data_IF_698246292854
#
_entry.id   IF_698246292854
#
_cell.length_a   1.000
_cell.length_b   1.000
_cell.length_c   1.000
_cell.angle_alpha   90.00
_cell.angle_beta   90.00
_cell.angle_gamma   90.00
#
_symmetry.space_group_name_H-M   'P 1'
#
loop_
_entity.id
_entity.type
_entity.pdbx_description
1 polymer ?
#
# COMPACT_ATOMS: atom_id res chain seq x y z
N UNK A 1 51.85 -7.91 -45.29
CA UNK A 1 52.30 -7.34 -44.10
C UNK A 1 50.82 -7.58 -43.54
N UNK A 2 51.43 -7.65 -41.96
CA UNK A 2 49.98 -7.65 -40.90
C UNK A 2 48.83 -6.59 -40.66
N UNK A 3 48.07 -6.61 -40.60
CA UNK A 3 47.19 -5.68 -40.17
C UNK A 3 47.16 -5.68 -39.09
N UNK A 4 47.61 -4.76 -38.02
CA UNK A 4 46.90 -4.58 -36.56
C UNK A 4 45.15 -4.45 -36.83
N UNK A 5 45.02 -5.14 -36.14
CA UNK A 5 43.90 -4.62 -35.03
C UNK A 5 43.61 -4.41 -34.05
N UNK A 6 42.77 -2.55 -33.71
CA UNK A 6 43.04 -1.65 -32.77
C UNK A 6 41.67 -2.45 -32.25
N UNK A 7 42.07 -2.53 -31.01
CA UNK A 7 40.80 -2.87 -29.60
C UNK A 7 40.38 -1.68 -29.02
N UNK A 8 39.33 -1.15 -29.25
CA UNK A 8 38.41 -0.12 -28.90
C UNK A 8 38.82 -0.43 -27.32
N UNK A 9 38.93 -0.06 -26.10
CA UNK A 9 38.34 -0.33 -24.60
C UNK A 9 37.36 0.73 -24.48
N UNK A 10 36.09 0.59 -24.06
CA UNK A 10 34.99 1.25 -24.00
C UNK A 10 35.12 1.15 -22.39
N UNK A 11 35.14 2.53 -21.69
CA UNK A 11 35.72 2.39 -20.41
C UNK A 11 33.76 2.75 -20.18
N UNK A 12 33.14 1.70 -19.60
CA UNK A 12 32.19 1.84 -18.87
C UNK A 12 32.37 2.98 -17.65
N UNK A 13 31.70 4.11 -17.77
CA UNK A 13 31.72 4.84 -16.87
C UNK A 13 30.75 4.60 -15.65
N UNK A 14 30.87 4.37 -14.00
CA UNK A 14 29.70 3.56 -13.17
C UNK A 14 29.10 4.91 -13.07
N UNK A 15 27.99 4.15 -12.97
CA UNK A 15 26.08 4.69 -12.96
C UNK A 15 26.15 5.58 -11.58
N UNK A 16 26.35 7.06 -11.57
CA UNK A 16 26.01 7.75 -10.44
C UNK A 16 24.46 6.98 -9.60
N UNK A 17 24.86 6.32 -8.41
CA UNK A 17 23.94 6.01 -7.87
C UNK A 17 23.08 7.20 -7.10
N UNK A 18 21.85 7.49 -7.88
CA UNK A 18 20.74 8.19 -7.25
C UNK A 18 20.92 8.58 -5.79
N UNK A 19 21.54 9.36 -4.98
CA UNK A 19 21.26 9.77 -3.67
C UNK A 19 19.55 9.80 -3.41
N UNK A 20 18.89 8.90 -2.59
CA UNK A 20 17.45 9.16 -2.02
C UNK A 20 17.80 10.53 -1.50
N UNK A 21 16.41 11.59 -1.84
CA UNK A 21 15.99 12.37 -1.21
C UNK A 21 16.59 12.45 0.29
N UNK A 22 17.35 12.95 1.44
CA UNK A 22 17.32 13.06 2.75
C UNK A 22 16.25 13.69 2.96
N UNK A 23 15.18 12.59 3.67
CA UNK A 23 14.10 12.85 4.11
C UNK A 23 14.15 13.68 5.06
N UNK A 24 13.54 14.93 5.56
CA UNK A 24 13.05 16.10 6.00
C UNK A 24 12.88 15.27 7.48
N UNK A 25 13.27 15.66 8.95
CA UNK A 25 12.28 14.89 9.67
C UNK A 25 11.09 15.52 9.85
N UNK A 26 10.40 14.41 10.64
CA UNK A 26 8.83 14.85 10.55
C UNK A 26 8.62 15.93 11.49
N UNK A 27 7.90 17.33 11.65
CA UNK A 27 6.79 18.36 12.49
C UNK A 27 6.58 17.48 13.50
N UNK A 28 6.23 18.09 14.28
CA UNK A 28 5.17 17.79 15.10
C UNK A 28 4.28 17.29 14.75
N UNK A 29 3.01 16.34 15.22
CA UNK A 29 2.07 15.54 14.92
C UNK A 29 0.72 16.81 14.82
N UNK A 30 0.12 16.73 13.83
CA UNK A 30 -1.13 17.39 13.54
C UNK A 30 -1.88 17.10 14.49
N UNK A 31 -2.50 18.10 15.44
CA UNK A 31 -3.88 17.82 16.30
C UNK A 31 -4.82 18.74 15.97
N UNK A 32 -6.18 17.87 15.78
CA UNK A 32 -7.58 18.03 15.72
C UNK A 32 -8.14 19.51 16.19
N UNK A 33 -7.62 19.64 17.09
CA UNK A 33 -8.27 20.60 18.33
C UNK A 33 -7.31 21.93 18.38
N UNK A 34 -6.00 22.02 17.87
CA UNK A 34 -5.14 22.98 18.02
C UNK A 34 -5.94 24.35 17.05
N UNK A 35 -5.27 25.21 17.59
CA UNK A 35 -5.03 26.65 16.15
C UNK A 35 -3.80 26.56 15.71
N UNK A 36 -3.75 26.67 14.48
CA UNK A 36 -2.54 26.82 13.70
C UNK A 36 -2.53 28.33 12.74
N UNK A 37 -1.79 28.89 12.36
CA UNK A 37 -1.37 30.23 11.91
C UNK A 37 -0.66 29.94 10.59
N UNK A 38 -0.80 30.89 9.52
CA UNK A 38 0.18 31.07 8.60
C UNK A 38 1.55 30.62 8.41
N UNK A 39 1.85 29.69 8.23
CA UNK A 39 3.25 29.27 8.54
C UNK A 39 3.73 28.01 9.55
N UNK A 40 2.85 27.78 10.33
CA UNK A 40 2.99 26.45 11.11
C UNK A 40 3.12 25.24 10.55
N UNK A 41 3.83 24.31 11.16
CA UNK A 41 4.52 23.44 10.39
C UNK A 41 3.50 21.88 11.22
N UNK A 42 3.19 21.07 10.46
CA UNK A 42 2.70 19.88 11.57
C UNK A 42 3.44 18.69 10.52
N UNK A 43 3.08 17.32 11.23
CA UNK A 43 3.42 16.20 9.96
C UNK A 43 2.18 15.09 10.05
N UNK A 44 1.36 15.04 8.91
CA UNK A 44 0.71 14.00 9.51
C UNK A 44 0.35 12.90 7.45
N UNK A 45 0.34 11.73 8.38
CA UNK A 45 0.91 10.30 7.31
C UNK A 45 2.09 10.99 6.89
N UNK A 46 2.90 10.68 7.67
CA UNK A 46 4.24 11.23 6.56
C UNK A 46 5.07 11.54 6.36
N UNK A 47 3.99 13.10 5.75
CA UNK A 47 4.27 14.32 5.09
C UNK A 47 4.37 15.76 6.42
N UNK A 48 4.69 16.18 6.06
CA UNK A 48 5.28 17.85 6.74
C UNK A 48 4.24 18.76 5.74
N UNK A 49 3.84 19.30 6.77
CA UNK A 49 2.80 20.61 5.85
C UNK A 49 2.47 21.64 6.66
N UNK A 50 2.31 22.71 6.35
CA UNK A 50 2.77 24.27 6.42
C UNK A 50 1.16 24.51 6.10
N UNK A 51 0.23 25.86 7.29
CA UNK A 51 -1.03 26.49 7.43
C UNK A 51 -0.32 27.68 6.66
N UNK A 52 -1.92 27.23 5.42
CA UNK A 52 -1.60 28.82 4.40
C UNK A 52 -2.37 30.18 5.47
N UNK A 53 -3.04 29.89 5.86
CA UNK A 53 -3.97 30.60 6.75
C UNK A 53 -4.35 29.82 8.32
N UNK A 54 -5.26 30.91 9.00
CA UNK A 54 -5.54 30.18 10.24
C UNK A 54 -6.83 28.96 9.89
N UNK A 55 -6.30 28.06 10.66
CA UNK A 55 -6.93 26.74 10.62
C UNK A 55 -7.22 25.77 11.81
N UNK A 56 -8.19 25.26 12.22
CA UNK A 56 -8.72 24.56 13.54
C UNK A 56 -9.12 23.23 12.61
N UNK A 57 -8.67 21.88 13.02
CA UNK A 57 -9.44 20.59 12.91
C UNK A 57 -9.63 20.34 11.71
N UNK A 58 -9.01 20.56 10.35
CA UNK A 58 -9.21 20.82 9.21
C UNK A 58 -7.68 19.42 8.64
N UNK A 59 -8.03 18.17 8.25
CA UNK A 59 -7.06 17.51 7.56
C UNK A 59 -6.28 17.84 7.11
N UNK A 60 -4.68 17.95 7.34
CA UNK A 60 -3.93 18.33 6.24
C UNK A 60 -4.04 18.07 5.13
N UNK A 61 -4.37 16.80 4.47
CA UNK A 61 -4.15 16.11 3.42
C UNK A 61 -5.71 16.34 2.61
N UNK A 62 -6.59 16.27 3.09
CA UNK A 62 -7.58 16.80 2.47
C UNK A 62 -8.21 17.98 2.21
N UNK A 63 -8.03 18.67 3.39
CA UNK A 63 -7.73 20.55 3.38
C UNK A 63 -7.42 21.34 1.94
N UNK A 64 -8.01 22.56 2.48
CA UNK A 64 -7.37 23.30 1.47
C UNK A 64 -6.75 24.26 2.26
N UNK A 65 -6.75 24.08 3.66
CA UNK A 65 -5.62 25.32 4.73
C UNK A 65 -4.23 25.11 4.42
N UNK A 66 -3.77 23.90 4.48
CA UNK A 66 -2.54 23.05 4.20
C UNK A 66 -1.61 23.17 2.75
N UNK A 67 -0.37 23.48 3.02
CA UNK A 67 0.54 23.16 1.84
C UNK A 67 1.31 22.11 2.22
N UNK A 68 1.57 20.96 1.28
CA UNK A 68 2.71 19.99 1.35
C UNK A 68 4.11 20.48 1.33
N UNK A 69 4.92 19.83 2.30
CA UNK A 69 6.28 20.48 2.49
C UNK A 69 6.69 18.69 1.97
N UNK A 70 6.84 17.98 1.61
CA UNK A 70 7.07 16.50 1.55
C UNK A 70 6.95 15.69 2.33
N UNK A 71 7.51 14.64 1.84
CA UNK A 71 7.55 13.22 2.38
C UNK A 71 8.76 13.83 4.28
N UNK A 72 8.57 13.17 5.22
CA UNK A 72 9.40 13.16 6.63
C UNK A 72 8.82 11.85 6.93
N UNK A 73 10.79 11.67 7.90
CA UNK A 73 10.71 10.87 8.51
C UNK A 73 11.63 10.86 10.26
N UNK A 74 10.94 10.11 10.85
CA UNK A 74 11.14 9.84 12.52
C UNK A 74 9.75 10.51 13.05
N UNK A 75 9.91 10.82 14.20
CA UNK A 75 8.89 11.25 15.33
C UNK A 75 7.98 10.32 15.07
N UNK A 76 6.44 10.84 15.85
CA UNK A 76 5.45 10.10 16.08
C UNK A 76 4.72 10.21 14.67
N UNK A 77 3.99 8.93 14.38
CA UNK A 77 2.69 8.88 13.02
C UNK A 77 0.94 8.95 14.07
N UNK A 78 0.45 9.63 13.01
CA UNK A 78 -0.81 9.59 13.60
C UNK A 78 -2.04 8.99 12.72
N UNK A 79 -1.11 7.37 12.38
CA UNK A 79 -1.58 6.59 11.19
C UNK A 79 -2.12 5.53 13.05
N UNK A 80 -3.75 4.67 12.68
CA UNK A 80 -4.38 4.14 13.93
C UNK A 80 -3.94 3.19 14.43
N UNK A 81 -2.37 2.44 13.90
CA UNK A 81 -1.82 1.16 14.46
C UNK A 81 -0.19 1.68 14.16
N UNK A 82 0.14 1.58 15.39
CA UNK A 82 1.40 2.04 15.72
C UNK A 82 2.30 1.02 15.28
N UNK A 83 3.80 1.69 15.51
CA UNK A 83 4.73 0.51 15.18
C UNK A 83 4.99 -0.78 15.90
N UNK A 84 4.67 -0.68 16.92
CA UNK A 84 4.36 -1.62 18.19
C UNK A 84 3.47 -2.66 17.41
N UNK A 85 2.07 -2.80 17.33
CA UNK A 85 0.85 -2.96 17.29
C UNK A 85 1.70 -3.81 15.45
N UNK A 86 2.14 -2.92 14.39
CA UNK A 86 2.52 -3.24 13.29
C UNK A 86 3.72 -4.39 13.21
N UNK A 87 4.69 -4.26 14.50
CA UNK A 87 5.38 -5.48 14.56
C UNK A 87 5.18 -6.73 15.46
N UNK A 88 3.92 -6.63 16.29
CA UNK A 88 3.15 -7.53 16.71
C UNK A 88 2.20 -8.23 15.78
N UNK A 89 1.42 -7.47 14.87
CA UNK A 89 1.02 -8.44 13.95
C UNK A 89 1.99 -9.02 12.79
N UNK A 90 3.25 -8.82 11.83
CA UNK A 90 3.97 -8.93 11.55
C UNK A 90 5.34 -9.69 11.84
N UNK A 91 5.48 -10.56 13.09
CA UNK A 91 6.61 -10.60 13.49
C UNK A 91 7.75 -10.99 12.92
N UNK A 92 7.08 -12.14 12.01
CA UNK A 92 8.44 -12.89 11.07
C UNK A 92 8.78 -12.12 9.61
N UNK A 93 7.80 -10.43 9.54
CA UNK A 93 7.93 -10.25 8.26
C UNK A 93 9.90 -10.17 7.75
N UNK A 94 9.31 -9.74 6.14
CA UNK A 94 10.80 -9.82 5.29
C UNK A 94 11.28 -8.18 5.57
N UNK A 95 12.48 -8.26 5.72
CA UNK A 95 12.91 -6.98 6.17
C UNK A 95 12.54 -5.43 5.54
N UNK A 96 12.33 -5.88 3.78
CA UNK A 96 11.49 -4.94 2.90
C UNK A 96 10.54 -4.24 3.59
N UNK A 97 9.61 -5.00 4.35
CA UNK A 97 8.35 -4.36 4.43
C UNK A 97 8.54 -3.61 5.56
N UNK A 98 8.90 -2.28 5.63
CA UNK A 98 9.15 -1.14 7.19
C UNK A 98 7.54 -0.60 7.41
N UNK A 99 7.32 -0.39 8.83
CA UNK A 99 6.47 0.22 8.98
C UNK A 99 6.51 1.40 8.18
N UNK A 100 7.90 2.26 8.09
CA UNK A 100 8.03 3.63 7.07
C UNK A 100 7.51 3.34 6.37
N UNK A 101 7.67 2.11 5.53
CA UNK A 101 6.97 2.06 4.14
C UNK A 101 5.43 2.31 4.08
N UNK A 102 4.71 2.03 5.18
CA UNK A 102 3.28 1.69 5.02
C UNK A 102 3.45 3.30 5.35
N UNK A 103 3.77 4.03 6.09
CA UNK A 103 3.28 5.75 6.35
C UNK A 103 3.70 6.31 5.73
N UNK A 104 4.77 6.11 4.65
CA UNK A 104 5.36 6.76 3.67
C UNK A 104 4.18 6.49 2.16
N UNK A 105 3.24 5.36 1.93
CA UNK A 105 2.54 5.41 1.26
C UNK A 105 1.29 5.83 1.72
N UNK A 106 0.29 6.14 3.01
CA UNK A 106 -0.31 6.69 3.46
C UNK A 106 -1.12 8.25 2.60
N UNK A 107 -0.41 8.97 1.96
CA UNK A 107 -0.47 10.14 1.78
C UNK A 107 -1.08 9.48 0.24
N UNK A 108 -0.95 8.90 -0.38
CA UNK A 108 -1.70 8.21 -1.69
C UNK A 108 -3.03 8.03 -1.54
N UNK A 109 -3.37 7.96 -0.36
CA UNK A 109 -4.79 7.69 0.11
C UNK A 109 -5.14 8.06 1.75
N UNK A 110 -5.56 9.61 1.27
CA UNK A 110 -5.93 10.37 2.53
C UNK A 110 -7.00 9.75 3.31
N UNK A 111 -8.25 9.25 2.89
CA UNK A 111 -9.17 9.06 3.31
C UNK A 111 -8.69 7.39 4.10
N UNK A 112 -8.12 6.84 3.89
CA UNK A 112 -7.53 5.55 4.35
C UNK A 112 -7.60 5.78 5.65
N UNK A 113 -8.53 4.69 6.98
CA UNK A 113 -7.55 4.68 7.96
C UNK A 113 -8.41 5.79 8.54
N UNK A 114 -9.33 6.78 7.50
CA UNK A 114 -9.30 8.34 8.60
C UNK A 114 -10.27 8.50 7.76
N UNK A 115 -11.70 7.79 8.17
CA UNK A 115 -13.18 8.41 7.99
C UNK A 115 -14.25 7.57 8.88
N UNK A 116 -14.34 8.25 9.92
CA UNK A 116 -15.67 7.65 10.99
C UNK A 116 -14.91 7.88 11.91
N UNK A 117 -15.49 7.27 12.92
CA UNK A 117 -14.67 6.92 14.39
C UNK A 117 -13.71 6.22 14.53
N UNK A 118 -12.87 6.60 15.62
CA UNK A 118 -11.93 5.64 15.77
C UNK A 118 -11.89 4.32 15.34
N UNK A 119 -13.02 3.55 15.80
CA UNK A 119 -13.45 1.92 15.88
C UNK A 119 -13.37 1.81 14.11
N UNK A 120 -13.37 2.75 13.77
CA UNK A 120 -14.08 2.31 12.23
C UNK A 120 -12.70 2.72 11.51
N UNK A 121 -12.30 3.53 11.79
CA UNK A 121 -10.74 3.59 11.68
C UNK A 121 -9.89 2.53 12.00
N UNK A 122 -9.36 2.14 13.42
CA UNK A 122 -8.90 0.72 13.47
C UNK A 122 -9.16 -0.79 12.94
N UNK A 123 -10.74 -0.94 12.78
CA UNK A 123 -11.15 -1.66 11.90
C UNK A 123 -10.75 -2.04 10.36
N UNK A 124 -10.89 -0.62 9.66
CA UNK A 124 -10.32 -0.63 8.19
C UNK A 124 -8.67 -1.06 7.94
N UNK A 125 -8.28 -0.35 8.71
CA UNK A 125 -6.51 -1.17 8.73
C UNK A 125 -6.45 -1.80 9.54
N UNK A 126 -6.71 -2.85 10.41
CA UNK A 126 -6.74 -3.78 10.67
C UNK A 126 -7.68 -5.19 9.56
N UNK A 127 -8.65 -4.82 8.67
CA UNK A 127 -8.86 -5.60 7.58
C UNK A 127 -8.10 -5.52 6.56
N UNK A 128 -7.28 -4.33 6.14
CA UNK A 128 -6.97 -3.90 5.54
C UNK A 128 -4.91 -4.90 5.26
N UNK A 129 -4.73 -4.84 6.36
CA UNK A 129 -3.21 -5.62 7.15
C UNK A 129 -3.83 -7.15 7.29
N UNK A 130 -4.69 -7.58 7.47
CA UNK A 130 -5.42 -8.44 7.14
C UNK A 130 -5.21 -9.70 6.01
N UNK A 131 -5.70 -8.68 4.92
CA UNK A 131 -5.11 -9.10 3.20
C UNK A 131 -3.76 -8.66 3.19
N UNK A 132 -3.14 -8.09 3.81
CA UNK A 132 -1.35 -8.42 3.79
C UNK A 132 -0.87 -9.41 4.50
N UNK A 133 -1.80 -9.71 5.49
CA UNK A 133 -1.48 -11.03 6.46
C UNK A 133 -1.03 -12.02 5.44
N UNK A 134 -2.87 -12.43 4.90
CA UNK A 134 -2.76 -13.45 4.22
C UNK A 134 -2.31 -13.48 2.93
N UNK A 135 -2.13 -12.75 1.87
CA UNK A 135 -1.74 -12.96 0.59
C UNK A 135 -0.02 -13.32 0.63
N UNK A 136 0.66 -12.44 1.49
CA UNK A 136 1.99 -12.40 1.86
C UNK A 136 2.39 -13.45 2.58
N UNK A 137 1.35 -14.56 3.19
CA UNK A 137 2.03 -15.40 4.61
C UNK A 137 2.83 -14.45 5.59
N UNK A 138 2.17 -13.63 5.92
CA UNK A 138 2.89 -12.59 7.28
C UNK A 138 3.47 -12.04 6.73
N UNK A 139 3.88 -11.50 5.44
CA UNK A 139 4.57 -9.95 5.37
C UNK A 139 6.25 -10.84 4.91
N UNK A 140 6.07 -12.10 4.69
CA UNK A 140 7.58 -12.89 4.48
C UNK A 140 7.80 -13.09 2.85
N UNK A 141 6.53 -12.91 1.93
CA UNK A 141 7.00 -12.89 0.52
C UNK A 141 7.29 -11.23 -0.08
N UNK A 142 7.69 -10.90 -0.86
CA UNK A 142 7.75 -9.68 -1.61
C UNK A 142 7.44 -9.98 -2.51
N UNK A 143 7.28 -11.35 -3.55
CA UNK A 143 7.23 -11.42 -4.22
C UNK A 143 6.34 -13.16 -4.48
N UNK A 144 5.68 -13.98 -5.44
CA UNK A 144 4.86 -14.62 -5.91
C UNK A 144 6.01 -15.80 -6.13
N UNK A 145 5.75 -17.25 -4.76
CA UNK A 145 6.67 -18.12 -5.02
C UNK A 145 6.85 -18.89 -6.13
N UNK A 146 5.85 -18.91 -7.29
CA UNK A 146 6.17 -19.97 -8.32
C UNK A 146 6.28 -19.41 -9.38
N UNK A 147 7.78 -19.21 -9.86
CA UNK A 147 8.26 -18.81 -11.00
C UNK A 147 7.32 -19.53 -12.06
N UNK A 148 6.92 -20.64 -12.32
CA UNK A 148 6.31 -21.03 -13.09
C UNK A 148 5.33 -20.87 -13.75
N UNK A 149 4.58 -20.02 -12.85
CA UNK A 149 3.20 -19.30 -12.95
C UNK A 149 3.20 -17.66 -13.71
N UNK A 150 4.47 -17.02 -13.69
CA UNK A 150 4.84 -15.86 -13.98
C UNK A 150 4.22 -15.20 -15.35
N UNK A 151 4.44 -16.44 -16.12
CA UNK A 151 4.13 -16.05 -17.77
C UNK A 151 2.73 -16.20 -18.11
N UNK A 152 1.73 -16.61 -17.27
CA UNK A 152 0.23 -16.08 -17.10
C UNK A 152 -0.04 -15.03 -16.83
N UNK A 153 0.56 -13.78 -16.07
CA UNK A 153 0.08 -12.70 -15.90
C UNK A 153 0.09 -11.48 -16.50
N UNK A 154 0.38 -11.59 -18.15
CA UNK A 154 0.15 -10.95 -19.56
C UNK A 154 -1.03 -11.23 -20.20
N UNK A 155 -1.81 -10.42 -20.18
CA UNK A 155 -2.73 -10.35 -20.94
C UNK A 155 -2.64 -9.86 -22.10
N UNK A 156 -2.49 -10.81 -23.22
CA UNK A 156 -2.07 -10.48 -24.45
C UNK A 156 -3.51 -9.56 -25.29
N UNK A 157 -4.82 -9.14 -24.56
CA UNK A 157 -5.69 -8.72 -25.19
C UNK A 157 -5.74 -7.11 -24.92
N UNK A 158 -5.06 -6.45 -24.14
CA UNK A 158 -4.46 -5.39 -23.74
C UNK A 158 -4.20 -4.87 -24.58
N UNK A 159 -4.37 -3.38 -25.18
CA UNK A 159 -3.88 -2.66 -26.29
C UNK A 159 -2.45 -2.41 -25.63
N UNK A 160 -2.36 -2.21 -25.09
CA UNK A 160 -1.00 -1.74 -24.25
C UNK A 160 0.17 -2.90 -24.18
N UNK A 161 -0.65 -4.00 -23.91
CA UNK A 161 0.24 -5.38 -24.03
C UNK A 161 1.40 -5.34 -22.75
N UNK A 162 2.37 -5.81 -22.24
CA UNK A 162 3.45 -6.45 -21.78
C UNK A 162 4.66 -6.06 -22.08
N UNK A 163 5.16 -4.10 -21.85
CA UNK A 163 6.25 -4.07 -22.50
C UNK A 163 7.64 -4.50 -21.84
N UNK A 164 7.01 -3.96 -20.72
CA UNK A 164 8.19 -5.10 -19.27
C UNK A 164 8.89 -6.75 -19.62
N UNK A 165 7.41 -7.43 -20.22
CA UNK A 165 7.97 -8.66 -20.88
C UNK A 165 6.78 -9.81 -20.07
N UNK A 166 6.91 -10.96 -20.50
CA UNK A 166 5.72 -11.67 -20.99
C UNK A 166 5.42 -12.16 -19.26
N UNK A 167 6.52 -12.40 -18.41
CA UNK A 167 6.90 -13.12 -17.03
C UNK A 167 7.23 -12.00 -16.40
N UNK A 168 6.90 -10.40 -16.98
CA UNK A 168 7.85 -9.70 -15.68
C UNK A 168 5.83 -9.20 -14.92
N UNK A 169 4.67 -9.35 -14.87
CA UNK A 169 3.62 -9.21 -14.11
C UNK A 169 2.84 -10.12 -12.84
N UNK A 170 4.07 -10.71 -12.07
CA UNK A 170 3.66 -11.79 -11.12
C UNK A 170 3.42 -11.13 -10.05
N UNK A 171 2.96 -11.77 -9.15
CA UNK A 171 1.89 -11.25 -7.90
C UNK A 171 3.70 -10.80 -7.23
N UNK A 172 3.44 -9.29 -6.62
CA UNK A 172 4.52 -8.26 -5.57
C UNK A 172 3.63 -8.00 -4.62
N UNK A 173 4.16 -7.45 -3.58
CA UNK A 173 4.27 -7.01 -2.21
C UNK A 173 2.94 -7.34 -1.91
N UNK A 174 2.40 -6.48 -0.76
CA UNK A 174 1.91 -7.19 0.17
C UNK A 174 0.28 -7.84 0.02
N UNK A 175 -0.37 -7.30 -0.83
CA UNK A 175 -1.60 -8.08 -1.49
C UNK A 175 -1.37 -9.36 -2.73
N UNK A 176 0.28 -9.83 -3.34
CA UNK A 176 0.39 -9.98 -4.56
C UNK A 176 -0.32 -9.66 -5.55
N UNK A 177 -0.29 -8.59 -5.83
CA UNK A 177 -0.67 -7.67 -6.88
C UNK A 177 0.16 -7.91 -8.11
N UNK A 178 -0.85 -8.35 -9.18
CA UNK A 178 -0.49 -9.05 -10.01
C UNK A 178 -1.18 -8.32 -11.44
N UNK A 179 -1.08 -9.46 -12.89
CA UNK A 179 -1.53 -8.65 -13.93
C UNK A 179 -1.08 -7.34 -14.75
N UNK A 180 -0.62 -7.66 -15.99
CA UNK A 180 -0.27 -5.95 -16.71
C UNK A 180 -0.79 -5.01 -17.16
N UNK A 181 -2.89 -5.14 -16.22
CA UNK A 181 -3.90 -4.52 -16.46
C UNK A 181 -3.65 -4.27 -14.96
N UNK A 182 -3.99 -4.32 -14.37
CA UNK A 182 -3.41 -4.03 -12.75
C UNK A 182 -2.00 -3.15 -12.53
N UNK A 183 -1.30 -3.34 -13.07
CA UNK A 183 0.15 -2.77 -13.15
C UNK A 183 -0.25 -1.25 -13.70
N UNK A 184 -0.62 -1.37 -15.00
CA UNK A 184 -1.00 -0.17 -15.86
C UNK A 184 -1.79 0.97 -14.95
N UNK A 185 -2.73 0.18 -14.38
CA UNK A 185 -3.98 1.19 -13.53
C UNK A 185 -3.62 2.13 -12.58
N UNK A 186 -2.75 0.82 -11.56
CA UNK A 186 -2.11 1.66 -10.51
C UNK A 186 -1.43 2.74 -10.37
N UNK A 187 -0.49 1.93 -11.95
CA UNK A 187 0.51 3.26 -12.33
C UNK A 187 0.41 4.59 -12.62
N UNK A 188 -0.87 4.64 -13.63
CA UNK A 188 -1.38 5.51 -13.89
C UNK A 188 -2.20 6.53 -12.39
N UNK A 189 -2.51 5.71 -11.74
CA UNK A 189 -3.43 6.54 -10.69
C UNK A 189 -2.57 6.46 -9.58
N UNK A 190 -1.37 6.66 -9.22
CA UNK A 190 -0.08 6.56 -8.32
C UNK A 190 0.46 7.70 -9.23
N UNK A 191 0.81 8.10 -10.79
CA UNK A 191 1.78 8.42 -11.19
C UNK A 191 3.17 7.91 -11.23
N UNK A 192 3.13 6.73 -11.60
CA UNK A 192 4.48 6.20 -11.65
C UNK A 192 4.12 4.90 -12.49
N UNK A 193 5.47 5.00 -13.36
CA UNK A 193 4.73 4.03 -14.71
C UNK A 193 5.28 2.68 -14.25
N UNK A 194 4.48 1.57 -13.86
CA UNK A 194 4.36 0.46 -13.34
C UNK A 194 4.11 -0.66 -14.56
N UNK A 195 3.94 -0.46 -15.78
CA UNK A 195 4.02 -0.96 -16.69
C UNK A 195 4.99 -1.40 -17.27
N UNK A 196 5.84 -0.52 -17.31
CA UNK A 196 7.19 -0.21 -17.50
C UNK A 196 8.34 -0.63 -16.80
N UNK A 197 7.88 -0.66 -15.82
CA UNK A 197 9.23 -1.03 -14.61
C UNK A 197 7.98 -1.49 -13.35
N UNK A 198 7.89 -2.71 -13.77
CA UNK A 198 6.96 -3.51 -12.55
C UNK A 198 7.57 -3.73 -11.19
N UNK A 199 8.86 -3.89 -11.08
CA UNK A 199 9.82 -4.10 -10.34
C UNK A 199 9.83 -3.34 -9.33
N UNK A 200 9.25 -2.21 -8.96
CA UNK A 200 9.42 -1.06 -8.80
C UNK A 200 8.96 -1.55 -6.86
N UNK A 201 7.52 -2.35 -7.22
CA UNK A 201 6.62 -2.80 -6.34
C UNK A 201 7.55 -3.89 -5.58
N UNK A 202 8.36 -4.76 -6.28
CA UNK A 202 9.38 -5.81 -4.90
C UNK A 202 10.91 -4.98 -4.65
N UNK A 203 11.03 -3.26 -5.46
CA UNK A 203 12.11 -2.67 -4.71
C UNK A 203 12.31 -1.48 -3.90
N UNK A 204 10.69 -1.08 -3.66
CA UNK A 204 10.44 0.13 -2.92
C UNK A 204 9.40 -0.54 -1.77
N UNK A 205 9.27 -0.62 -0.57
CA UNK A 205 8.40 -0.94 0.13
C UNK A 205 7.12 0.12 0.20
N UNK A 206 7.19 1.62 0.13
CA UNK A 206 6.77 2.48 -0.26
C UNK A 206 5.46 2.30 -1.45
N UNK A 207 5.60 1.75 -2.64
CA UNK A 207 5.66 1.88 -3.64
C UNK A 207 4.26 0.29 -3.31
N UNK A 208 5.20 -0.81 -3.05
CA UNK A 208 4.72 -1.84 -2.93
C UNK A 208 3.10 -1.58 -1.85
N UNK A 209 3.52 -1.02 -1.06
CA UNK A 209 1.97 -0.51 -0.02
C UNK A 209 1.22 0.61 -0.84
N UNK A 210 1.65 0.93 -1.80
CA UNK A 210 0.68 2.45 -2.99
C UNK A 210 0.19 1.29 -3.37
N UNK A 211 0.30 0.34 -3.49
CA UNK A 211 -0.51 -0.64 -5.34
C UNK A 211 -1.09 -0.99 -3.87
N UNK A 212 -1.24 -1.61 -2.97
CA UNK A 212 -2.11 -1.70 -1.87
C UNK A 212 -3.27 -1.43 -1.60
N UNK A 213 -3.09 -0.01 -1.26
CA UNK A 213 -3.95 0.96 -1.05
C UNK A 213 -4.68 1.01 -2.10
N UNK A 214 -4.05 1.53 -3.13
CA UNK A 214 -4.66 1.58 -4.76
C UNK A 214 -6.11 1.06 -4.81
N UNK A 215 -5.54 -0.80 -4.98
CA UNK A 215 -6.14 -1.83 -4.71
C UNK A 215 -7.75 -1.33 -3.92
N UNK A 216 -7.51 -1.56 -2.25
CA UNK A 216 -8.49 -1.44 -1.21
C UNK A 216 -9.39 -0.43 -1.57
N UNK A 217 -8.85 1.14 -1.85
CA UNK A 217 -9.44 2.13 -1.75
C UNK A 217 -10.07 2.56 -3.62
N UNK A 218 -9.99 1.84 -3.99
CA UNK A 218 -10.05 2.16 -5.74
C UNK A 218 -11.07 0.71 -6.42
N UNK A 219 -10.36 -0.45 -6.10
CA UNK A 219 -11.08 -1.92 -6.84
C UNK A 219 -12.34 -2.34 -6.21
N UNK A 220 -12.99 -2.99 -6.70
CA UNK A 220 -13.99 -4.07 -6.60
C UNK A 220 -13.99 -5.08 -7.11
N UNK A 221 -13.14 -5.65 -7.82
CA UNK A 221 -12.89 -6.56 -8.18
C UNK A 221 -13.79 -7.13 -8.23
N UNK A 222 -14.31 -9.01 -7.60
CA UNK A 222 -15.01 -9.70 -7.98
C UNK A 222 -16.74 -9.45 -7.38
N UNK A 223 -16.33 -8.16 -6.35
CA UNK A 223 -16.73 -7.59 -5.32
C UNK A 223 -18.34 -6.41 -6.12
N UNK A 224 -18.74 -5.75 -5.36
CA UNK A 224 -19.72 -4.35 -5.90
C UNK A 224 -19.41 -3.07 -5.38
N UNK A 225 -18.48 -3.03 -4.55
CA UNK A 225 -18.07 -1.99 -3.70
C UNK A 225 -16.66 -1.99 -3.34
N UNK A 226 -15.66 -0.74 -3.17
CA UNK A 226 -14.43 -1.01 -2.46
C UNK A 226 -14.40 -1.54 -1.31
N UNK A 227 -13.09 -2.28 -1.03
CA UNK A 227 -12.70 -2.74 0.64
C UNK A 227 -12.76 -1.18 1.15
N UNK A 228 -12.12 0.04 1.28
CA UNK A 228 -12.68 0.80 1.73
C UNK A 228 -14.53 1.42 2.21
N UNK A 229 -15.07 1.35 1.20
CA UNK A 229 -16.48 1.24 1.11
C UNK A 229 -17.03 0.57 2.22
N UNK A 230 -16.70 -0.88 2.00
CA UNK A 230 -17.29 -1.97 3.02
C UNK A 230 -16.73 -1.82 4.53
N UNK A 231 -15.45 -0.91 4.90
CA UNK A 231 -15.31 -0.72 6.14
C UNK A 231 -15.98 0.20 6.67
N UNK A 232 -16.16 1.41 6.04
CA UNK A 232 -16.37 3.00 6.27
C UNK A 232 -17.86 2.67 6.22
N UNK A 233 -18.78 2.04 5.55
CA UNK A 233 -20.14 1.81 5.54
C UNK A 233 -20.90 0.88 6.19
N UNK A 234 -20.11 -0.08 6.95
CA UNK A 234 -20.49 -0.81 7.70
C UNK A 234 -21.07 -2.16 7.19
N UNK A 235 -20.49 -2.80 5.64
CA UNK A 235 -20.74 -3.51 4.88
C UNK A 235 -19.96 -4.79 5.59
N UNK A 236 -18.78 -5.03 6.42
CA UNK A 236 -18.32 -6.16 6.66
C UNK A 236 -17.19 -6.61 5.94
N UNK A 237 -16.11 -7.30 6.89
CA UNK A 237 -15.14 -7.61 6.28
C UNK A 237 -15.28 -8.81 5.44
N UNK A 238 -16.70 -9.63 5.25
CA UNK A 238 -16.91 -10.31 4.47
C UNK A 238 -17.05 -9.62 2.56
N UNK A 239 -17.12 -8.69 2.99
CA UNK A 239 -17.27 -7.72 1.35
C UNK A 239 -15.81 -7.32 1.04
N UNK A 240 -14.53 -7.31 1.73
CA UNK A 240 -13.42 -6.82 1.46
C UNK A 240 -12.87 -8.22 1.17
N UNK A 241 -13.10 -9.62 1.36
CA UNK A 241 -12.89 -10.56 0.85
C UNK A 241 -13.30 -10.83 -0.17
N UNK A 242 -14.66 -10.39 -0.58
CA UNK A 242 -15.38 -10.88 -1.88
C UNK A 242 -14.49 -9.84 -2.83
N UNK A 243 -14.43 -8.62 -2.41
CA UNK A 243 -13.74 -7.63 -3.65
C UNK A 243 -12.60 -7.98 -3.71
N UNK A 244 -11.42 -9.04 -3.06
CA UNK A 244 -10.33 -8.86 -3.30
C UNK A 244 -10.51 -10.54 -4.19
N UNK A 245 -11.07 -11.66 -3.76
CA UNK A 245 -11.19 -12.91 -4.33
C UNK A 245 -12.26 -13.66 -4.53
N UNK A 246 -13.75 -12.68 -4.41
CA UNK A 246 -14.79 -12.97 -4.30
C UNK A 246 -15.07 -14.69 -5.22
N UNK A 247 -14.60 -14.37 -6.66
CA UNK A 247 -15.23 -15.26 -7.40
C UNK A 247 -14.61 -16.42 -7.47
N UNK A 248 -13.28 -16.65 -6.29
CA UNK A 248 -12.84 -17.90 -5.64
C UNK A 248 -13.12 -19.04 -4.36
N UNK A 249 -13.87 -17.48 -3.59
CA UNK A 249 -13.45 -17.77 -2.08
C UNK A 249 -14.93 -17.76 -1.45
N UNK A 250 -15.69 -16.95 -2.44
CA UNK A 250 -16.93 -16.50 -1.46
C UNK A 250 -18.01 -17.33 -2.07
N UNK A 251 -19.14 -17.55 -1.67
CA UNK A 251 -20.52 -18.35 -1.75
C UNK A 251 -20.53 -19.98 -1.75
N UNK A 252 -19.73 -20.19 -0.79
CA UNK A 252 -19.41 -21.66 -0.88
C UNK A 252 -18.08 -22.20 -1.88
N UNK A 253 -17.65 -21.24 -2.20
CA UNK A 253 -16.33 -21.78 -3.56
C UNK A 253 -15.11 -22.11 -2.94
N UNK A 254 -14.73 -21.38 -1.83
CA UNK A 254 -13.44 -22.05 -0.81
C UNK A 254 -13.76 -21.48 0.80
N UNK A 255 -15.13 -22.23 1.51
CA UNK A 255 -15.27 -21.76 3.18
C UNK A 255 -13.72 -22.08 4.00
N UNK A 256 -12.67 -22.84 3.89
CA UNK A 256 -11.45 -23.27 4.76
C UNK A 256 -10.60 -21.29 4.04
N UNK A 257 -10.76 -21.02 3.40
CA UNK A 257 -9.93 -19.95 2.86
C UNK A 257 -10.54 -18.57 3.43
N UNK A 258 -12.17 -18.45 3.23
CA UNK A 258 -12.74 -17.32 4.06
C UNK A 258 -12.43 -18.02 5.72
N UNK A 259 -12.84 -18.40 6.26
CA UNK A 259 -12.54 -18.69 7.59
C UNK A 259 -10.86 -18.53 8.25
N UNK A 260 -10.20 -18.76 7.49
CA UNK A 260 -8.62 -18.64 7.57
C UNK A 260 -8.26 -16.91 7.49
N UNK A 261 -9.06 -16.56 6.80
CA UNK A 261 -9.04 -14.78 6.54
C UNK A 261 -9.84 -13.92 7.61
N UNK A 262 -10.86 -14.87 8.21
CA UNK A 262 -12.02 -14.39 9.62
C UNK A 262 -10.74 -14.57 10.65
N UNK A 263 -9.87 -15.88 10.83
CA UNK A 263 -9.38 -16.17 12.12
C UNK A 263 -8.27 -14.84 12.31
N UNK A 264 -7.77 -13.89 10.93
CA UNK A 264 -6.44 -13.62 10.90
C UNK A 264 -6.92 -12.45 11.26
N UNK A 265 -7.99 -11.70 10.94
CA UNK A 265 -8.81 -10.49 11.22
C UNK A 265 -9.35 -10.65 12.69
N UNK A 266 -9.89 -11.30 13.40
CA UNK A 266 -10.10 -11.56 14.88
C UNK A 266 -8.53 -11.27 15.73
N UNK A 267 -7.72 -11.84 14.96
CA UNK A 267 -5.92 -12.39 15.57
C UNK A 267 -5.79 -11.17 15.62
N UNK A 268 -5.64 -10.00 14.63
CA UNK A 268 -5.16 -8.65 14.44
C UNK A 268 -6.07 -7.64 14.95
N UNK A 269 -7.58 -7.77 14.66
CA UNK A 269 -8.21 -6.79 15.38
C UNK A 269 -7.79 -6.94 17.65
N UNK A 270 -7.80 -8.39 17.56
CA UNK A 270 -7.41 -8.35 18.95
C UNK A 270 -5.76 -7.56 19.01
N UNK A 271 -5.38 -7.83 19.11
CA UNK A 271 -3.84 -7.06 18.70
C UNK A 271 -4.14 -5.27 18.49
N UNK A 272 -4.96 -4.88 18.13
CA UNK A 272 -5.24 -3.07 17.79
C UNK A 272 -6.15 -2.84 19.04
N UNK A 273 -6.65 -4.42 19.67
CA UNK A 273 -8.12 -3.53 20.67
C UNK A 273 -8.92 -3.15 20.32
N UNK A 274 -9.40 -3.96 19.19
CA UNK A 274 -10.60 -3.22 18.28
C UNK A 274 -12.05 -4.15 18.34
N UNK A 275 -12.94 -4.64 18.35
CA UNK A 275 -13.84 -5.68 18.04
C UNK A 275 -13.80 -5.53 16.43
N UNK A 276 -14.15 -6.72 16.17
CA UNK A 276 -13.89 -7.28 14.23
C UNK A 276 -15.29 -6.72 13.48
N UNK A 277 -16.35 -6.15 14.55
CA UNK A 277 -17.64 -6.41 13.59
C UNK A 277 -18.30 -7.15 13.13
N UNK A 278 -19.29 -7.39 12.31
CA UNK A 278 -20.17 -7.72 11.70
C UNK A 278 -20.11 -8.18 10.29
N UNK A 279 -20.43 -9.22 9.51
CA UNK A 279 -20.40 -9.47 8.75
C UNK A 279 -19.06 -9.50 8.17
N UNK A 280 -18.55 -10.91 8.68
CA UNK A 280 -16.87 -11.18 8.93
C UNK A 280 -17.03 -12.12 7.38
N UNK A 281 -17.92 -13.01 7.03
CA UNK A 281 -17.80 -14.14 5.55
C UNK A 281 -18.45 -13.37 4.82
N UNK A 282 -17.78 -14.01 3.53
CA UNK A 282 -18.92 -13.93 2.45
C UNK A 282 -18.60 -15.95 1.93
#
# INVERSE_FOLDING_TARGET
MPAALAAVLVTVAPAASAATPATQPCAPLHSPTADYRAGDTVSHHGRNWSAKWWTRGENPAAGSAWADRGACTGGVSDFVIGEEEFDAIFPDRDPFYTYQGLIDALHAYPRFANVGTPQTRAREAAAFLTHADFESVGLKYVKEINEANYWRKCDDTQPFGCPAGREAYYGRGPIMFSWNFNYKAAGDALGIDLLNDPWLVERDPSVAWATALWYWNTQNGPGTMTSHDAMVGGAGFGETIRSLNGALECDGGNPASVAARVERYERITGIVGVAPGSGLTC
#
